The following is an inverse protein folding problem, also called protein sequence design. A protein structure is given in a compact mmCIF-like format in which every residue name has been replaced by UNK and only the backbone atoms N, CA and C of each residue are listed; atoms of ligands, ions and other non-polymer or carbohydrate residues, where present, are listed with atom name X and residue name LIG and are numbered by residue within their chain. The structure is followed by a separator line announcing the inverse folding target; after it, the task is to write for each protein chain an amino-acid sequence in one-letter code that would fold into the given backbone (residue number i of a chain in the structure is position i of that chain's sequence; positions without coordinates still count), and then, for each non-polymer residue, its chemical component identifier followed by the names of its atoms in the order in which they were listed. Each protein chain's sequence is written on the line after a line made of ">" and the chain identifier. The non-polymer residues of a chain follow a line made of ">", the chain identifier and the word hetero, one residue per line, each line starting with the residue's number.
data_IF_047884586097
#
_entry.id   IF_047884586097
#
_cell.length_a   1.000
_cell.length_b   1.000
_cell.length_c   1.000
_cell.angle_alpha   90.00
_cell.angle_beta   90.00
_cell.angle_gamma   90.00
#
_symmetry.space_group_name_H-M   'P 1'
#
loop_
_entity.id
_entity.type
_entity.pdbx_description
1 polymer ?
#
# COMPACT_ATOMS: atom_id res chain seq x y z
N UNK A 1 -4.80 18.70 -5.11
CA UNK A 1 -3.53 18.20 -5.16
C UNK A 1 -3.94 18.14 -6.80
N UNK A 2 -2.70 18.28 -7.23
CA UNK A 2 -2.42 18.45 -8.96
C UNK A 2 -2.45 16.72 -9.15
N UNK A 3 -3.61 16.48 -10.39
CA UNK A 3 -3.64 14.85 -10.91
C UNK A 3 -2.21 14.22 -10.89
N UNK A 4 -1.05 15.10 -11.46
CA UNK A 4 0.08 14.54 -11.16
C UNK A 4 0.93 14.25 -10.94
N UNK A 5 0.69 14.78 -9.32
CA UNK A 5 1.39 14.32 -8.14
C UNK A 5 0.23 13.02 -7.93
N UNK A 6 -0.38 13.03 -8.00
CA UNK A 6 -1.44 11.78 -7.74
C UNK A 6 -1.17 10.72 -8.19
N UNK A 7 -0.33 10.82 -9.57
CA UNK A 7 0.02 9.85 -10.41
C UNK A 7 1.21 9.04 -10.03
N UNK A 8 2.30 9.85 -10.52
CA UNK A 8 3.68 9.78 -9.54
C UNK A 8 3.63 9.16 -8.04
N UNK A 9 2.78 9.29 -7.05
CA UNK A 9 2.62 8.75 -5.91
C UNK A 9 1.63 7.57 -5.89
N UNK A 10 1.19 7.05 -6.69
CA UNK A 10 0.51 5.50 -7.73
C UNK A 10 1.59 4.65 -8.05
N UNK A 11 2.07 5.53 -8.76
CA UNK A 11 3.77 4.75 -9.90
C UNK A 11 4.56 4.56 -8.23
N UNK A 12 4.92 5.44 -7.51
CA UNK A 12 6.16 5.07 -6.59
C UNK A 12 5.85 3.62 -5.70
N UNK A 13 4.54 4.28 -5.12
CA UNK A 13 3.83 2.78 -4.49
C UNK A 13 3.36 1.51 -5.02
N UNK A 14 3.64 1.74 -6.59
CA UNK A 14 3.67 0.32 -6.96
C UNK A 14 4.49 -0.29 -7.29
N UNK A 15 5.61 0.85 -7.44
CA UNK A 15 7.11 0.04 -7.97
C UNK A 15 8.07 -0.25 -6.24
N UNK A 16 7.78 -0.07 -5.04
CA UNK A 16 8.21 -0.62 -4.24
C UNK A 16 7.52 -1.87 -3.99
N UNK A 17 6.15 -1.51 -4.24
CA UNK A 17 5.37 -3.20 -4.67
C UNK A 17 5.90 -3.89 -5.31
N UNK A 18 6.31 -4.02 -6.40
CA UNK A 18 7.27 -5.18 -6.86
C UNK A 18 8.67 -4.96 -6.67
N UNK A 19 8.91 -3.72 -6.15
CA UNK A 19 10.52 -4.31 -5.10
C UNK A 19 10.22 -5.04 -4.08
N UNK A 20 9.40 -5.00 -3.50
CA UNK A 20 8.91 -5.84 -2.34
C UNK A 20 8.77 -7.67 -2.63
N UNK A 21 8.13 -7.67 -4.08
CA UNK A 21 8.11 -8.66 -4.57
C UNK A 21 9.27 -9.68 -4.68
N UNK A 22 10.15 -8.69 -6.06
CA UNK A 22 11.24 -9.05 -6.31
C UNK A 22 12.46 -9.37 -5.64
N UNK A 23 12.35 -8.51 -4.06
CA UNK A 23 13.29 -9.32 -2.86
C UNK A 23 13.07 -10.25 -2.53
N UNK A 24 12.21 -11.07 -3.03
CA UNK A 24 12.04 -12.65 -2.48
C UNK A 24 11.64 -13.00 -1.32
N UNK A 25 11.51 -11.96 -0.30
CA UNK A 25 11.66 -12.73 1.07
C UNK A 25 9.95 -12.43 1.18
N UNK A 26 9.64 -13.82 1.72
CA UNK A 26 8.00 -14.00 1.87
C UNK A 26 7.07 -13.57 3.00
N UNK A 27 8.39 -13.17 3.99
CA UNK A 27 7.52 -12.50 5.31
C UNK A 27 7.73 -11.49 4.95
N UNK A 28 7.97 -10.39 4.30
CA UNK A 28 8.15 -8.89 3.83
C UNK A 28 6.46 -8.52 2.83
N UNK A 29 6.77 -9.48 1.80
CA UNK A 29 5.51 -9.51 1.16
C UNK A 29 4.49 -9.81 2.07
N UNK A 30 4.45 -10.79 2.32
CA UNK A 30 2.67 -11.22 3.50
C UNK A 30 2.77 -10.05 4.65
N UNK A 31 3.59 -9.33 5.41
CA UNK A 31 3.63 -8.32 5.88
C UNK A 31 2.79 -6.99 5.74
N UNK A 32 4.05 -6.57 4.48
CA UNK A 32 3.18 -5.72 3.51
C UNK A 32 1.98 -5.78 3.06
N UNK A 33 1.72 -7.00 2.66
CA UNK A 33 -0.05 -7.46 1.86
C UNK A 33 -1.13 -7.45 3.18
N UNK A 34 -0.55 -7.97 4.62
CA UNK A 34 -1.25 -7.79 6.06
C UNK A 34 -1.53 -6.25 5.96
N UNK A 35 -0.54 -5.67 6.11
CA UNK A 35 -0.87 -4.26 6.31
C UNK A 35 -1.69 -3.24 5.15
N UNK A 36 -1.56 -3.28 4.27
CA UNK A 36 -2.74 -3.23 3.15
C UNK A 36 -3.35 -3.78 3.21
N UNK A 37 -3.92 -4.60 3.67
CA UNK A 37 -5.85 -4.77 3.67
C UNK A 37 -6.24 -4.57 5.17
N UNK A 38 -4.84 -4.30 6.23
CA UNK A 38 -5.52 -4.03 7.30
C UNK A 38 -5.45 -2.30 7.33
N UNK A 39 -5.01 -1.51 6.56
CA UNK A 39 -5.60 -0.58 6.39
C UNK A 39 -6.25 0.24 5.48
N UNK A 40 -6.72 -1.00 4.36
CA UNK A 40 -7.74 -0.67 3.82
C UNK A 40 -8.99 -1.29 4.02
N UNK A 41 -8.87 -1.81 5.16
CA UNK A 41 -9.96 -2.64 5.48
C UNK A 41 -11.13 -1.98 7.10
N UNK A 42 -9.77 -2.43 7.75
CA UNK A 42 -9.82 -1.61 9.19
C UNK A 42 -10.06 -0.18 9.39
N UNK A 43 -8.78 0.30 8.94
CA UNK A 43 -8.61 2.23 9.27
C UNK A 43 -9.43 2.58 8.46
N UNK A 44 -9.82 2.19 7.10
CA UNK A 44 -10.72 3.09 6.74
C UNK A 44 -12.58 2.83 6.93
N UNK A 45 -12.57 1.89 7.71
CA UNK A 45 -13.98 1.42 8.68
C UNK A 45 -13.95 2.07 9.85
N UNK A 46 -12.98 1.82 10.85
CA UNK A 46 -12.74 3.02 11.73
C UNK A 46 -12.85 4.42 11.74
N UNK A 47 -11.90 4.78 10.84
CA UNK A 47 -11.97 6.25 10.40
C UNK A 47 -13.07 6.42 9.43
N UNK A 48 -14.03 5.84 9.07
CA UNK A 48 -15.41 6.20 8.88
C UNK A 48 -16.43 6.43 9.81
N UNK A 49 -15.86 5.86 10.74
CA UNK A 49 -16.99 6.13 12.03
C UNK A 49 -16.86 7.80 12.57
N UNK A 50 -18.03 8.36 13.13
CA UNK A 50 -18.31 9.97 13.23
C UNK A 50 -17.02 9.86 14.51
#
# INVERSE_FOLDING_TARGET
>A
MSKLVSFLYKLARTANDIETVASGNPKRIARRLKNKLIGRKIVSKMMRWP
#
